data_IF_450808578460
#
_entry.id   IF_450808578460
#
_cell.length_a   1.000
_cell.length_b   1.000
_cell.length_c   1.000
_cell.angle_alpha   90.00
_cell.angle_beta   90.00
_cell.angle_gamma   90.00
#
_symmetry.space_group_name_H-M   'P 1'
#
loop_
_entity.id
_entity.type
_entity.pdbx_description
1 polymer ?
#
# COMPACT_ATOMS: atom_id res chain seq x y z
N UNK A 1 -78.05 -18.02 -9.18
CA UNK A 1 -78.33 -19.69 -9.58
C UNK A 1 -77.14 -20.11 -9.61
N UNK A 2 -76.36 -20.93 -8.35
CA UNK A 2 -77.24 -21.46 -7.00
C UNK A 2 -76.31 -21.93 -6.35
N UNK A 3 -75.97 -21.32 -5.00
CA UNK A 3 -75.74 -21.80 -3.42
C UNK A 3 -75.71 -23.05 -3.37
N UNK A 4 -74.88 -22.82 -2.29
CA UNK A 4 -74.54 -23.93 -1.16
C UNK A 4 -74.18 -25.45 -1.17
N UNK A 5 -72.74 -26.27 -0.48
CA UNK A 5 -72.91 -26.65 0.70
C UNK A 5 -71.63 -26.99 1.70
N UNK A 6 -71.92 -27.02 3.27
CA UNK A 6 -70.83 -27.45 3.68
C UNK A 6 -70.61 -28.42 3.97
N UNK A 7 -68.97 -29.17 4.48
CA UNK A 7 -68.65 -29.98 5.20
C UNK A 7 -67.14 -30.03 5.91
N UNK A 8 -67.51 -29.78 7.11
CA UNK A 8 -66.87 -29.75 7.95
C UNK A 8 -65.89 -30.97 7.78
N UNK A 9 -64.88 -31.83 7.77
CA UNK A 9 -64.33 -33.05 8.78
C UNK A 9 -62.69 -32.58 8.87
N UNK A 10 -62.77 -32.42 10.48
CA UNK A 10 -61.51 -32.88 11.18
C UNK A 10 -60.85 -33.69 10.63
N UNK A 11 -59.67 -33.93 10.43
CA UNK A 11 -59.06 -35.32 10.57
C UNK A 11 -57.40 -34.72 11.48
N UNK A 12 -56.84 -35.28 12.62
CA UNK A 12 -56.01 -35.44 13.59
C UNK A 12 -55.11 -36.15 12.19
N UNK A 13 -54.21 -35.15 11.70
CA UNK A 13 -52.97 -35.42 11.32
C UNK A 13 -51.74 -35.68 12.33
N UNK A 14 -51.42 -37.13 12.66
CA UNK A 14 -50.35 -36.98 13.27
C UNK A 14 -48.72 -36.21 13.17
N UNK A 15 -48.10 -35.45 13.12
CA UNK A 15 -47.29 -34.81 12.63
C UNK A 15 -46.12 -36.14 12.90
N UNK A 16 -45.49 -36.66 11.69
CA UNK A 16 -44.24 -37.38 11.56
C UNK A 16 -43.40 -36.76 11.20
N UNK A 17 -42.25 -36.28 11.70
CA UNK A 17 -41.02 -35.49 11.83
C UNK A 17 -40.37 -36.74 11.44
N UNK A 18 -40.17 -36.82 10.08
CA UNK A 18 -39.13 -37.32 9.12
C UNK A 18 -37.93 -36.34 8.96
N UNK A 19 -36.85 -36.26 10.41
CA UNK A 19 -35.85 -35.48 10.26
C UNK A 19 -34.87 -35.88 8.91
N UNK A 20 -35.12 -35.18 7.94
CA UNK A 20 -33.99 -34.95 6.77
C UNK A 20 -33.18 -34.50 7.46
N UNK A 21 -32.22 -35.05 8.47
CA UNK A 21 -30.71 -35.38 8.40
C UNK A 21 -29.73 -34.90 7.20
N UNK A 22 -30.01 -33.51 6.99
CA UNK A 22 -28.90 -33.31 5.59
C UNK A 22 -27.43 -33.89 5.95
N UNK A 23 -27.17 -34.67 5.74
CA UNK A 23 -25.92 -35.61 5.49
C UNK A 23 -25.01 -34.73 4.90
N UNK A 24 -24.38 -33.54 4.72
CA UNK A 24 -23.40 -32.71 4.35
C UNK A 24 -22.55 -34.06 3.79
N UNK A 25 -21.74 -33.82 3.08
CA UNK A 25 -20.12 -34.75 2.39
C UNK A 25 -19.33 -34.39 3.29
N UNK A 26 -19.29 -35.48 4.27
CA UNK A 26 -17.89 -34.77 5.49
C UNK A 26 -16.72 -34.85 4.70
N UNK A 27 -16.79 -33.57 4.57
CA UNK A 27 -15.26 -33.05 3.83
C UNK A 27 -14.27 -32.57 5.16
N UNK A 28 -13.22 -32.45 5.25
CA UNK A 28 -11.92 -31.82 6.04
C UNK A 28 -12.39 -30.77 6.91
N UNK A 29 -13.27 -30.27 6.89
CA UNK A 29 -14.02 -28.81 7.91
C UNK A 29 -13.80 -28.82 9.52
N UNK A 30 -12.90 -29.62 9.95
CA UNK A 30 -13.10 -29.68 11.29
C UNK A 30 -11.74 -29.59 11.80
N UNK A 31 -10.97 -28.87 12.29
CA UNK A 31 -9.88 -28.75 12.84
C UNK A 31 -8.65 -30.22 13.29
N UNK A 32 -9.59 -30.87 13.80
CA UNK A 32 -9.25 -32.68 14.49
C UNK A 32 -9.21 -33.32 13.57
N UNK A 33 -9.53 -32.93 11.92
CA UNK A 33 -9.45 -33.78 10.81
C UNK A 33 -8.35 -33.19 9.86
N UNK A 34 -7.64 -31.73 9.89
CA UNK A 34 -6.86 -30.96 9.86
C UNK A 34 -5.28 -31.72 10.13
N UNK A 35 -5.19 -31.90 11.52
CA UNK A 35 -4.70 -32.73 12.10
C UNK A 35 -4.28 -33.64 12.09
N UNK A 36 -5.05 -35.06 11.81
CA UNK A 36 -5.39 -35.86 10.95
C UNK A 36 -4.31 -36.28 9.87
N UNK A 37 -4.82 -35.38 8.66
CA UNK A 37 -3.88 -34.98 7.57
C UNK A 37 -2.45 -35.11 7.78
N UNK A 38 -2.21 -33.71 8.68
CA UNK A 38 -0.90 -33.88 8.64
C UNK A 38 -0.46 -35.04 8.92
N UNK A 39 -0.81 -35.35 10.47
CA UNK A 39 -0.06 -36.63 11.04
C UNK A 39 -0.36 -37.74 9.87
N UNK A 40 -0.69 -38.16 9.42
CA UNK A 40 -1.22 -39.10 8.36
C UNK A 40 -0.48 -39.16 6.95
N UNK A 41 0.32 -37.97 6.42
CA UNK A 41 0.51 -37.38 4.82
C UNK A 41 1.57 -36.95 5.05
N UNK A 42 2.02 -35.81 6.23
CA UNK A 42 2.98 -34.80 6.22
C UNK A 42 4.63 -35.30 7.14
N UNK A 43 3.85 -36.10 8.39
CA UNK A 43 5.01 -36.34 9.64
C UNK A 43 6.25 -37.20 9.51
N UNK A 44 5.80 -38.29 8.31
CA UNK A 44 6.74 -39.12 7.97
C UNK A 44 7.81 -38.11 7.83
N UNK A 45 7.79 -37.50 6.76
CA UNK A 45 9.29 -36.56 6.19
C UNK A 45 9.55 -35.56 6.96
N UNK A 46 8.40 -34.09 7.59
CA UNK A 46 8.39 -33.81 8.29
C UNK A 46 8.45 -33.94 9.81
N UNK A 47 8.96 -34.68 10.19
CA UNK A 47 8.68 -35.05 11.85
C UNK A 47 9.90 -34.84 12.59
N UNK A 48 10.13 -34.85 13.77
CA UNK A 48 11.55 -35.13 14.12
C UNK A 48 12.54 -35.22 14.04
N UNK A 49 12.25 -36.34 12.98
CA UNK A 49 13.43 -37.42 12.40
C UNK A 49 13.74 -37.31 11.28
N UNK A 50 12.54 -36.26 10.06
CA UNK A 50 12.30 -36.08 8.99
C UNK A 50 13.62 -34.83 8.20
N UNK A 51 13.83 -35.76 6.97
CA UNK A 51 14.94 -34.90 6.01
C UNK A 51 14.13 -33.72 5.78
N UNK A 52 13.34 -33.11 6.20
CA UNK A 52 12.56 -31.75 4.91
C UNK A 52 12.78 -30.89 5.66
N UNK A 53 13.63 -30.61 6.50
CA UNK A 53 14.05 -29.80 7.20
C UNK A 53 13.07 -28.43 8.32
N UNK A 54 11.54 -29.07 8.16
CA UNK A 54 10.54 -28.18 9.18
C UNK A 54 9.54 -29.35 9.85
N UNK A 55 9.71 -28.77 11.10
CA UNK A 55 9.17 -30.06 12.04
C UNK A 55 7.07 -29.90 11.54
N UNK A 56 6.74 -30.71 11.17
CA UNK A 56 5.22 -30.48 11.87
C UNK A 56 4.22 -31.58 12.51
N UNK A 57 5.21 -31.57 13.62
CA UNK A 57 4.63 -32.82 14.70
C UNK A 57 3.89 -31.37 15.68
N UNK A 58 3.02 -32.28 15.85
CA UNK A 58 1.94 -31.65 17.19
C UNK A 58 2.82 -31.30 18.55
N UNK A 59 3.99 -31.80 18.84
CA UNK A 59 4.77 -31.18 19.67
C UNK A 59 5.35 -29.79 19.30
N UNK A 60 6.24 -29.41 18.02
CA UNK A 60 6.64 -28.62 17.22
C UNK A 60 5.75 -27.16 17.05
N UNK A 61 4.78 -27.64 16.15
CA UNK A 61 3.29 -26.81 16.08
C UNK A 61 3.08 -26.07 16.94
N UNK A 62 3.46 -26.53 18.53
CA UNK A 62 2.38 -26.39 19.90
C UNK A 62 1.25 -26.50 19.36
N UNK A 63 0.28 -26.91 20.43
CA UNK A 63 -1.19 -26.62 20.29
C UNK A 63 -1.96 -25.77 19.38
N UNK A 64 -1.55 -25.55 18.64
CA UNK A 64 -2.06 -24.30 17.80
C UNK A 64 -1.13 -24.15 16.49
N UNK A 65 -1.61 -24.66 15.10
CA UNK A 65 -1.21 -23.97 14.03
C UNK A 65 -1.78 -22.94 13.69
N UNK A 66 -2.91 -22.33 14.09
CA UNK A 66 -3.57 -21.16 13.87
C UNK A 66 -2.58 -20.08 13.97
N UNK A 67 -1.59 -20.10 15.10
CA UNK A 67 -0.23 -19.60 16.08
C UNK A 67 0.49 -18.79 14.32
N UNK A 68 0.34 -19.75 13.67
CA UNK A 68 1.53 -19.70 12.80
C UNK A 68 1.26 -19.54 11.32
N UNK A 69 0.60 -18.52 10.79
CA UNK A 69 -0.24 -18.12 9.36
C UNK A 69 0.77 -18.30 8.24
N UNK A 70 2.61 -17.86 8.71
CA UNK A 70 3.96 -17.92 7.80
C UNK A 70 3.86 -19.71 7.53
N UNK A 71 3.46 -20.70 8.58
CA UNK A 71 3.81 -22.10 8.61
C UNK A 71 2.31 -22.50 7.83
N UNK A 72 1.30 -22.50 7.89
CA UNK A 72 0.18 -22.77 7.04
C UNK A 72 0.31 -21.81 5.95
N UNK A 73 0.80 -20.97 5.49
CA UNK A 73 0.75 -20.01 3.97
C UNK A 73 1.77 -21.34 3.45
N UNK A 74 2.93 -21.66 3.80
CA UNK A 74 3.99 -22.58 3.23
C UNK A 74 3.88 -23.96 2.88
N UNK A 75 2.64 -24.43 4.08
CA UNK A 75 1.86 -26.02 3.79
C UNK A 75 1.23 -25.65 2.74
N UNK A 76 0.32 -24.66 2.62
CA UNK A 76 -0.57 -24.46 1.95
C UNK A 76 -0.15 -24.15 0.04
N UNK A 77 0.90 -23.56 -0.08
CA UNK A 77 1.35 -23.23 -1.05
C UNK A 77 2.20 -24.92 -1.49
N UNK A 78 2.83 -25.34 -1.18
CA UNK A 78 2.87 -27.07 -1.57
C UNK A 78 2.72 -27.76 -1.73
N UNK A 79 1.01 -27.66 -0.96
CA UNK A 79 0.06 -28.86 -1.22
C UNK A 79 -0.74 -28.24 -2.66
N UNK A 80 -0.67 -27.01 -2.83
CA UNK A 80 -1.75 -26.39 -3.59
C UNK A 80 -1.38 -26.72 -4.92
N UNK A 81 0.34 -26.62 -5.22
CA UNK A 81 1.18 -26.60 -6.16
C UNK A 81 1.90 -27.81 -6.84
N UNK A 82 1.45 -29.03 -5.32
CA UNK A 82 1.83 -30.16 -5.91
C UNK A 82 3.03 -30.65 -5.43
N UNK A 83 4.03 -29.54 -4.80
CA UNK A 83 5.47 -30.33 -4.55
C UNK A 83 5.59 -31.13 -3.60
N UNK A 84 4.34 -31.57 -3.00
CA UNK A 84 3.97 -32.21 -1.66
C UNK A 84 2.70 -32.75 -2.25
N UNK A 85 2.81 -34.29 -1.88
CA UNK A 85 4.21 -35.43 -1.59
C UNK A 85 5.17 -35.50 -2.54
N UNK A 86 6.39 -35.48 -2.24
CA UNK A 86 7.73 -35.71 -3.09
C UNK A 86 7.29 -36.87 -4.33
N UNK A 87 8.10 -36.97 -5.81
CA UNK A 87 7.54 -37.47 -6.37
C UNK A 87 7.55 -39.52 -6.25
N UNK A 88 8.63 -39.84 -4.99
CA UNK A 88 8.85 -40.76 -4.62
C UNK A 88 7.79 -41.02 -3.76
N UNK A 89 6.52 -40.62 -3.61
CA UNK A 89 5.37 -40.98 -2.21
C UNK A 89 4.00 -40.78 -3.25
N UNK A 90 3.13 -41.80 -2.33
CA UNK A 90 2.28 -41.95 -3.27
C UNK A 90 1.22 -40.08 -3.05
N UNK A 91 0.92 -39.98 -4.23
CA UNK A 91 0.29 -38.72 -4.51
C UNK A 91 -1.35 -39.04 -4.03
N UNK A 92 -1.44 -37.77 -3.33
CA UNK A 92 -2.72 -37.15 -2.57
C UNK A 92 -3.93 -37.81 -3.47
N UNK A 93 -4.86 -38.42 -3.59
CA UNK A 93 -5.93 -37.64 -3.90
C UNK A 93 -6.85 -36.60 -4.15
N UNK A 94 -7.15 -35.89 -5.85
CA UNK A 94 -7.65 -35.13 -5.48
C UNK A 94 -8.78 -34.46 -5.17
N UNK A 95 -9.22 -35.11 -4.51
CA UNK A 95 -10.59 -34.65 -3.72
C UNK A 95 -10.10 -34.37 -2.14
N UNK A 96 -9.33 -34.91 -1.99
CA UNK A 96 -8.25 -35.04 -0.41
C UNK A 96 -7.90 -33.93 -0.48
N UNK A 97 -6.94 -33.61 -1.45
CA UNK A 97 -6.10 -32.16 -1.84
C UNK A 97 -6.99 -31.04 -2.04
N UNK A 98 -8.22 -31.36 -1.99
CA UNK A 98 -8.80 -29.97 -2.89
C UNK A 98 -8.77 -29.57 -1.57
N UNK A 99 -9.21 -30.59 -0.59
CA UNK A 99 -10.24 -30.10 0.52
C UNK A 99 -8.50 -29.71 1.65
N UNK A 100 -7.94 -30.48 1.76
CA UNK A 100 -6.90 -30.19 2.62
C UNK A 100 -6.53 -28.33 2.16
N UNK A 101 -6.52 -28.19 1.03
CA UNK A 101 -6.52 -26.73 0.63
C UNK A 101 -7.27 -25.59 0.85
N UNK A 102 -8.52 -26.60 0.92
CA UNK A 102 -9.53 -25.24 1.38
C UNK A 102 -9.69 -25.14 3.07
N UNK A 103 -9.24 -26.26 3.62
CA UNK A 103 -9.00 -25.72 4.86
C UNK A 103 -8.24 -25.26 5.59
N UNK A 104 -6.87 -25.60 4.96
CA UNK A 104 -5.22 -24.60 5.28
C UNK A 104 -6.21 -23.49 5.06
N UNK A 105 -6.78 -22.75 4.08
CA UNK A 105 -7.19 -21.33 3.25
C UNK A 105 -7.91 -20.64 4.35
N UNK A 106 -9.01 -22.06 4.76
CA UNK A 106 -9.61 -21.30 6.52
C UNK A 106 -9.29 -20.83 7.37
N UNK A 107 -8.09 -21.81 7.94
CA UNK A 107 -7.21 -21.71 9.33
C UNK A 107 -6.30 -20.37 9.30
N UNK A 108 -5.85 -20.07 7.78
CA UNK A 108 -4.77 -19.49 7.74
C UNK A 108 -5.77 -18.06 7.49
N UNK A 109 -7.10 -17.82 7.28
CA UNK A 109 -7.34 -16.56 7.11
C UNK A 109 -8.24 -16.17 8.67
N UNK A 110 -8.77 -17.03 9.23
CA UNK A 110 -8.74 -17.10 10.66
C UNK A 110 -7.25 -16.52 11.40
N UNK A 111 -5.60 -17.41 11.42
CA UNK A 111 -4.82 -16.88 12.06
C UNK A 111 -4.03 -15.49 11.88
N UNK A 112 -4.96 -15.18 10.50
CA UNK A 112 -4.36 -13.99 10.16
C UNK A 112 -5.57 -12.82 10.77
N UNK A 113 -7.02 -13.17 10.48
CA UNK A 113 -7.89 -12.14 11.11
C UNK A 113 -7.36 -12.01 13.11
N UNK A 114 -7.18 -13.20 13.75
CA UNK A 114 -6.73 -13.21 15.15
C UNK A 114 -5.57 -12.52 15.38
N UNK A 115 -4.73 -12.03 14.40
CA UNK A 115 -3.59 -11.02 14.36
C UNK A 115 -3.47 -10.23 13.47
N UNK A 116 -3.88 -9.11 13.77
CA UNK A 116 -4.03 -7.72 13.31
C UNK A 116 -2.49 -7.14 13.31
N UNK A 117 -1.57 -8.22 12.69
CA UNK A 117 -0.05 -7.53 13.15
C UNK A 117 0.93 -7.34 11.57
N UNK A 118 0.22 -5.96 10.77
CA UNK A 118 1.25 -5.36 10.07
C UNK A 118 2.91 -5.79 10.02
N UNK A 119 3.19 -6.42 9.50
CA UNK A 119 4.70 -5.99 9.74
C UNK A 119 5.37 -4.86 9.15
N UNK A 120 5.89 -4.28 10.19
CA UNK A 120 6.87 -2.90 9.39
C UNK A 120 7.34 -3.28 8.23
N UNK A 121 6.91 -2.14 7.49
CA UNK A 121 8.10 -1.65 6.10
C UNK A 121 8.93 -1.25 6.19
N UNK A 122 10.05 -1.94 5.87
CA UNK A 122 11.83 -1.17 6.04
C UNK A 122 11.66 -0.01 6.00
N UNK A 123 12.26 0.93 5.99
CA UNK A 123 12.33 2.12 5.27
C UNK A 123 12.91 2.29 4.02
N UNK A 124 12.49 2.77 3.42
CA UNK A 124 13.02 2.79 1.99
C UNK A 124 12.61 3.96 1.64
N UNK A 125 13.59 4.71 0.34
CA UNK A 125 13.51 5.42 -0.86
C UNK A 125 11.91 5.38 -1.86
N UNK A 126 11.28 5.85 -1.82
CA UNK A 126 11.07 5.92 -3.16
C UNK A 126 11.90 5.56 -4.87
N UNK A 127 11.40 4.54 -5.01
CA UNK A 127 12.07 4.13 -6.64
C UNK A 127 12.12 5.76 -7.96
N UNK A 128 12.92 5.60 -8.96
CA UNK A 128 12.58 6.19 -9.72
C UNK A 128 11.20 6.54 -10.46
N UNK A 129 10.28 5.57 -10.42
CA UNK A 129 9.43 5.68 -10.98
C UNK A 129 8.03 5.86 -10.11
N UNK A 130 8.22 5.84 -8.92
CA UNK A 130 7.21 6.13 -7.41
C UNK A 130 7.83 7.76 -7.22
N UNK A 131 8.90 8.20 -7.59
CA UNK A 131 9.43 9.68 -7.54
C UNK A 131 8.58 10.29 -8.58
N UNK A 132 8.75 10.20 -9.50
CA UNK A 132 8.04 10.89 -11.23
C UNK A 132 6.58 10.69 -10.99
N UNK A 133 5.83 10.11 -10.40
CA UNK A 133 4.51 9.63 -10.37
C UNK A 133 4.35 10.91 -9.03
N UNK A 134 4.67 10.62 -7.81
CA UNK A 134 4.33 11.30 -6.79
C UNK A 134 4.64 13.25 -7.15
N UNK A 135 5.50 13.12 -7.39
CA UNK A 135 6.17 14.82 -8.31
C UNK A 135 4.85 15.14 -9.13
N UNK A 136 4.40 14.47 -10.35
CA UNK A 136 3.27 14.75 -10.94
C UNK A 136 1.98 15.21 -10.45
N UNK A 137 1.61 13.78 -9.67
CA UNK A 137 0.67 14.12 -8.65
C UNK A 137 0.53 15.35 -7.58
N UNK A 138 1.68 15.41 -6.91
CA UNK A 138 1.75 16.30 -5.58
C UNK A 138 1.30 17.85 -6.82
N UNK A 139 1.97 18.19 -7.97
CA UNK A 139 1.91 19.50 -8.80
C UNK A 139 0.48 19.21 -9.20
N UNK A 140 0.53 18.08 -9.73
CA UNK A 140 -1.07 18.15 -10.97
C UNK A 140 -0.55 18.29 -12.35
N UNK A 141 0.68 17.80 -12.85
CA UNK A 141 1.70 17.87 -13.94
C UNK A 141 0.85 17.29 -14.95
N UNK A 142 0.41 17.98 -16.28
CA UNK A 142 0.18 17.37 -17.47
C UNK A 142 1.09 16.57 -18.04
N UNK A 143 2.65 17.51 -17.83
CA UNK A 143 3.68 16.72 -18.31
C UNK A 143 4.48 15.90 -17.37
N UNK A 144 5.31 15.09 -17.96
CA UNK A 144 5.70 14.20 -17.27
C UNK A 144 7.14 14.81 -16.79
N UNK A 145 8.19 14.50 -15.42
CA UNK A 145 9.05 15.47 -14.45
C UNK A 145 10.36 14.75 -15.86
N UNK A 146 10.27 13.78 -15.57
CA UNK A 146 11.59 13.31 -17.07
C UNK A 146 10.83 12.06 -17.83
N UNK A 147 11.89 11.59 -18.91
CA UNK A 147 11.47 10.38 -19.37
C UNK A 147 11.61 8.98 -19.07
N UNK A 148 10.55 8.18 -18.96
CA UNK A 148 10.68 6.76 -18.00
C UNK A 148 10.94 5.88 -19.18
N UNK A 149 12.46 5.33 -18.83
CA UNK A 149 11.97 3.99 -19.46
C UNK A 149 11.66 2.65 -18.98
N UNK A 150 11.26 3.00 -17.67
CA UNK A 150 10.04 1.56 -17.27
C UNK A 150 8.70 1.67 -17.51
N UNK A 151 7.97 2.52 -18.11
CA UNK A 151 7.22 2.89 -18.93
C UNK A 151 6.69 2.04 -20.19
N UNK A 152 7.27 0.82 -20.28
CA UNK A 152 7.15 0.46 -21.69
C UNK A 152 5.98 -0.44 -22.00
N UNK A 153 5.22 -0.48 -21.29
CA UNK A 153 3.41 -1.01 -21.72
C UNK A 153 2.86 0.54 -21.36
N UNK A 154 2.15 1.31 -22.29
CA UNK A 154 1.19 1.77 -22.88
C UNK A 154 -0.01 1.82 -22.97
N UNK A 155 -1.17 1.55 -22.35
CA UNK A 155 -2.66 1.54 -22.27
C UNK A 155 -2.84 2.40 -23.20
N UNK A 156 -3.95 2.63 -24.43
CA UNK A 156 -4.57 3.37 -25.46
C UNK A 156 -5.96 3.39 -25.52
N UNK A 157 -6.20 1.87 -25.05
CA UNK A 157 -7.75 2.48 -24.72
C UNK A 157 -8.70 2.46 -23.67
N UNK A 158 -7.64 3.17 -22.73
CA UNK A 158 -8.25 3.44 -21.41
C UNK A 158 -9.19 2.09 -20.54
N UNK A 159 -8.40 1.21 -20.38
CA UNK A 159 -8.77 -0.36 -19.84
C UNK A 159 -9.18 -0.34 -18.33
N UNK A 160 -8.92 0.99 -18.20
CA UNK A 160 -9.01 0.79 -16.65
C UNK A 160 -10.18 1.70 -16.19
N UNK A 161 -11.00 1.68 -16.03
CA UNK A 161 -12.48 2.55 -15.68
C UNK A 161 -13.51 2.08 -14.56
N UNK A 162 -13.18 1.49 -13.07
CA UNK A 162 -13.58 0.76 -12.55
C UNK A 162 -15.27 1.69 -12.07
N UNK A 163 -15.15 2.82 -12.36
CA UNK A 163 -16.50 3.83 -12.28
C UNK A 163 -17.22 3.46 -13.50
N UNK A 164 -17.25 2.74 -14.55
CA UNK A 164 -18.23 2.08 -15.52
C UNK A 164 -18.36 1.11 -15.11
N UNK A 165 -17.75 0.38 -14.00
CA UNK A 165 -17.96 -1.18 -13.94
C UNK A 165 -18.25 -2.21 -15.05
N UNK A 166 -17.76 -2.16 -16.13
CA UNK A 166 -17.56 -2.38 -17.24
C UNK A 166 -16.28 -2.97 -17.79
N UNK A 167 -15.94 -4.20 -17.96
CA UNK A 167 -14.08 -4.11 -18.89
C UNK A 167 -14.49 -4.08 -20.18
N UNK A 168 -13.66 -3.30 -20.91
CA UNK A 168 -13.56 -3.30 -22.39
C UNK A 168 -13.00 -4.77 -23.01
N UNK A 169 -13.94 -4.96 -24.05
CA UNK A 169 -13.81 -6.60 -24.73
C UNK A 169 -12.51 -6.95 -25.19
N UNK A 170 -11.83 -5.78 -25.53
CA UNK A 170 -10.44 -5.40 -26.20
C UNK A 170 -9.45 -4.46 -25.30
N UNK A 171 -8.26 -4.77 -24.92
CA UNK A 171 -7.41 -3.64 -24.50
C UNK A 171 -6.35 -3.68 -25.47
N UNK A 172 -6.20 -2.50 -26.12
CA UNK A 172 -5.15 -2.39 -26.51
C UNK A 172 -3.92 -1.49 -26.26
N UNK A 173 -2.33 -2.47 -25.95
CA UNK A 173 -1.52 -1.90 -24.91
C UNK A 173 -0.72 -1.77 -26.32
N UNK A 174 0.50 -0.77 -26.63
CA UNK A 174 1.59 -0.07 -26.66
C UNK A 174 2.58 -0.66 -26.39
N UNK A 175 3.60 -1.27 -27.01
CA UNK A 175 5.04 -1.54 -26.51
C UNK A 175 5.96 -1.00 -27.31
N UNK A 176 6.64 0.18 -26.89
CA UNK A 176 7.12 1.01 -28.10
C UNK A 176 8.25 1.46 -27.31
N UNK A 177 9.86 0.71 -28.45
CA UNK A 177 11.12 0.80 -27.73
C UNK A 177 11.69 2.30 -27.80
N UNK A 178 12.08 2.66 -26.56
CA UNK A 178 12.20 4.56 -26.23
C UNK A 178 13.10 5.26 -26.81
N UNK A 179 13.72 4.86 -28.91
CA UNK A 179 15.00 5.48 -29.37
C UNK A 179 13.88 6.60 -30.12
N UNK A 180 12.94 6.84 -30.20
CA UNK A 180 12.14 8.46 -30.58
C UNK A 180 11.05 8.85 -29.68
N UNK A 181 11.23 8.40 -28.37
CA UNK A 181 10.07 8.89 -27.28
C UNK A 181 10.68 10.26 -26.59
N UNK A 182 11.61 10.15 -26.14
CA UNK A 182 12.52 10.94 -25.53
C UNK A 182 12.51 12.23 -26.22
N UNK A 183 12.37 12.59 -27.46
CA UNK A 183 12.26 13.51 -28.06
C UNK A 183 10.43 13.88 -28.59
N UNK A 184 9.72 12.85 -28.18
CA UNK A 184 8.21 12.97 -28.51
C UNK A 184 7.41 13.45 -27.30
N UNK A 185 7.76 12.70 -26.05
CA UNK A 185 7.25 13.24 -25.03
C UNK A 185 7.46 14.38 -24.15
N UNK A 186 6.34 15.47 -23.56
CA UNK A 186 6.40 16.58 -22.94
C UNK A 186 7.00 16.25 -22.15
N UNK A 187 7.97 16.66 -21.44
CA UNK A 187 8.07 16.74 -20.23
C UNK A 187 9.22 17.97 -19.65
N UNK A 188 9.87 18.02 -18.48
CA UNK A 188 10.29 19.35 -17.58
C UNK A 188 11.58 19.36 -18.34
N UNK A 189 12.34 20.22 -19.27
CA UNK A 189 13.08 20.59 -20.52
C UNK A 189 14.63 20.17 -19.07
N UNK A 190 14.64 20.83 -17.71
CA UNK A 190 15.62 20.95 -17.45
C UNK A 190 15.77 19.53 -16.32
N UNK A 191 14.71 18.75 -16.53
CA UNK A 191 14.81 17.61 -14.94
C UNK A 191 15.33 16.29 -15.68
N UNK A 192 16.76 15.91 -15.43
CA UNK A 192 17.03 15.30 -15.73
C UNK A 192 16.92 13.58 -14.97
N UNK A 193 16.90 12.73 -15.65
CA UNK A 193 16.10 11.12 -14.84
C UNK A 193 17.47 11.16 -14.04
N UNK A 194 17.53 10.31 -12.39
CA UNK A 194 18.48 10.00 -11.50
C UNK A 194 18.55 8.29 -11.98
N UNK A 195 20.27 8.17 -11.63
CA UNK A 195 20.31 6.76 -12.13
C UNK A 195 19.35 5.26 -12.06
N UNK A 196 18.88 4.52 -12.17
CA UNK A 196 17.73 3.61 -12.36
C UNK A 196 18.30 2.42 -11.12
N UNK A 197 17.38 2.59 -10.22
CA UNK A 197 17.46 1.49 -9.24
C UNK A 197 17.73 0.06 -10.12
N UNK A 198 18.35 -0.37 -9.38
CA UNK A 198 19.00 -2.00 -9.61
C UNK A 198 18.01 -2.85 -9.51
N UNK A 199 17.11 -3.72 -10.76
CA UNK A 199 16.27 -4.46 -9.86
C UNK A 199 16.94 -5.74 -8.94
N UNK A 200 16.27 -6.06 -7.72
CA UNK A 200 16.82 -7.37 -7.41
C UNK A 200 16.65 -8.83 -7.99
N UNK A 201 17.33 -9.98 -7.37
CA UNK A 201 17.15 -11.04 -8.12
C UNK A 201 15.64 -11.52 -8.19
N UNK A 202 14.60 -11.05 -7.72
CA UNK A 202 13.52 -11.19 -8.13
C UNK A 202 12.55 -10.25 -9.12
N UNK A 203 13.44 -9.57 -10.03
CA UNK A 203 12.69 -8.50 -10.61
C UNK A 203 11.89 -7.32 -10.17
N UNK A 204 11.77 -6.96 -8.46
CA UNK A 204 11.41 -5.66 -8.13
C UNK A 204 12.44 -4.99 -7.81
N UNK A 205 11.99 -3.26 -7.70
CA UNK A 205 12.68 -2.51 -7.67
C UNK A 205 12.10 -1.38 -6.70
N UNK A 206 11.46 -2.03 -5.61
CA UNK A 206 10.85 -1.63 -4.36
C UNK A 206 11.59 -2.29 -3.28
N UNK A 207 12.59 -2.79 -3.20
CA UNK A 207 13.25 -3.48 -2.13
C UNK A 207 14.32 -2.31 -0.85
N UNK A 208 13.61 -2.22 0.01
CA UNK A 208 14.51 -1.50 0.90
C UNK A 208 15.98 -1.65 1.24
N UNK A 209 16.75 -2.84 1.30
CA UNK A 209 17.98 -2.82 1.70
C UNK A 209 18.91 -2.27 0.10
N UNK A 210 18.05 -2.55 -1.04
CA UNK A 210 18.40 -2.12 -2.33
C UNK A 210 18.67 -0.61 -2.36
N UNK A 211 17.41 0.63 -2.04
CA UNK A 211 16.93 1.84 -2.24
C UNK A 211 17.67 2.69 -1.53
N UNK A 212 19.01 2.85 -1.38
CA UNK A 212 20.07 3.15 -0.25
C UNK A 212 19.69 4.67 -1.12
N UNK A 213 20.48 5.63 0.26
CA UNK A 213 20.36 7.40 -0.38
C UNK A 213 22.49 7.70 -0.42
N UNK A 214 22.73 7.20 -1.17
CA UNK A 214 24.40 7.98 -1.21
C UNK A 214 24.43 9.41 -1.45
N UNK A 215 25.39 10.23 -0.89
CA UNK A 215 25.47 11.29 -0.89
C UNK A 215 25.54 12.37 -2.53
N UNK A 216 26.03 11.21 -3.30
CA UNK A 216 25.93 11.57 -5.15
C UNK A 216 24.44 11.72 -5.06
N UNK A 217 23.43 10.74 -5.07
CA UNK A 217 22.20 10.66 -5.00
C UNK A 217 21.59 11.87 -4.50
N UNK A 218 21.73 11.94 -3.35
CA UNK A 218 21.18 13.90 -2.40
C UNK A 218 21.43 14.44 -3.30
N UNK A 219 22.76 14.88 -4.07
CA UNK A 219 22.93 15.50 -4.92
C UNK A 219 22.12 15.65 -5.82
N UNK A 220 21.97 14.96 -6.42
CA UNK A 220 21.32 14.89 -7.71
C UNK A 220 19.56 15.29 -7.73
N UNK A 221 19.20 14.87 -6.19
CA UNK A 221 17.52 15.06 -6.28
C UNK A 221 17.78 16.41 -5.50
N UNK A 222 18.59 17.03 -5.13
CA UNK A 222 18.62 18.62 -4.74
C UNK A 222 18.80 19.41 -6.22
N UNK A 223 19.74 18.76 -7.36
CA UNK A 223 19.79 19.40 -8.35
C UNK A 223 18.11 19.08 -9.32
N UNK A 224 17.45 17.96 -9.10
CA UNK A 224 16.63 17.43 -9.55
C UNK A 224 15.49 18.28 -9.25
N UNK A 225 15.25 18.69 -7.92
CA UNK A 225 14.04 19.54 -7.32
C UNK A 225 14.21 20.83 -7.72
N UNK A 226 15.03 21.54 -7.97
CA UNK A 226 15.59 22.87 -8.63
C UNK A 226 15.47 23.22 -10.19
N UNK A 227 15.31 21.84 -10.94
CA UNK A 227 15.29 21.51 -12.29
C UNK A 227 13.80 22.01 -13.01
N UNK A 228 12.93 20.84 -11.90
CA UNK A 228 11.88 20.62 -11.85
C UNK A 228 11.02 22.11 -11.71
N UNK A 229 11.33 22.70 -10.62
CA UNK A 229 10.69 23.61 -10.51
C UNK A 229 11.24 25.11 -11.36
N UNK A 230 12.39 25.06 -12.25
CA UNK A 230 12.76 25.97 -13.09
C UNK A 230 12.82 25.87 -14.43
N UNK A 231 11.51 24.64 -14.43
CA UNK A 231 11.80 24.19 -15.63
C UNK A 231 10.36 25.33 -16.55
N UNK A 232 11.17 25.59 -18.09
CA UNK A 232 10.09 26.87 -18.80
C UNK A 232 8.75 26.18 -18.77
N UNK A 233 8.34 24.97 -18.77
CA UNK A 233 7.37 23.83 -18.63
C UNK A 233 6.91 24.45 -17.68
N UNK A 234 7.53 24.43 -16.54
CA UNK A 234 7.06 24.35 -15.07
C UNK A 234 5.69 25.72 -14.89
N UNK A 235 4.86 26.02 -15.38
CA UNK A 235 4.08 27.23 -15.20
C UNK A 235 2.60 27.23 -15.35
N UNK A 236 2.37 27.77 -15.17
CA UNK A 236 0.28 27.81 -14.96
C UNK A 236 -0.52 27.14 -16.06
N UNK A 237 -0.26 26.67 -17.31
CA UNK A 237 -0.79 25.84 -18.08
C UNK A 237 -0.55 24.44 -17.46
N UNK A 238 0.51 23.90 -17.18
CA UNK A 238 1.18 22.65 -17.09
C UNK A 238 1.23 22.06 -15.94
N UNK A 239 1.03 23.33 -14.20
CA UNK A 239 1.11 22.64 -13.52
C UNK A 239 -0.87 23.38 -12.60
N UNK A 240 -1.52 22.06 -12.32
CA UNK A 240 -2.60 21.91 -11.87
C UNK A 240 -3.03 22.98 -10.39
N UNK A 241 -1.69 22.75 -9.64
CA UNK A 241 -1.85 23.53 -8.89
C UNK A 241 -1.85 24.90 -8.48
N UNK A 242 -0.96 25.55 -9.46
CA UNK A 242 -0.78 26.99 -9.67
C UNK A 242 -1.23 27.52 -9.38
N UNK A 243 -3.08 28.26 -9.11
CA UNK A 243 -3.33 29.23 -8.98
C UNK A 243 -3.93 29.62 -7.41
N UNK A 244 -4.14 28.05 -7.00
CA UNK A 244 -4.24 27.69 -5.70
C UNK A 244 -3.03 28.00 -4.33
N UNK A 245 -1.48 27.28 -5.07
CA UNK A 245 -0.20 27.57 -4.97
C UNK A 245 0.63 28.71 -4.95
N UNK A 246 1.09 28.53 -6.23
CA UNK A 246 2.27 29.55 -6.67
C UNK A 246 1.75 31.13 -7.36
N UNK A 247 0.42 31.30 -7.64
CA UNK A 247 -0.02 32.47 -7.65
C UNK A 247 -0.32 33.81 -6.53
N UNK A 248 0.82 34.65 -6.98
CA UNK A 248 1.02 36.23 -6.17
C UNK A 248 -0.78 36.10 -5.48
N UNK A 249 -0.49 36.92 -4.74
CA UNK A 249 -1.99 36.97 -4.05
C UNK A 249 -2.62 38.54 -4.57
N UNK A 250 -3.41 39.30 -5.25
CA UNK A 250 -4.21 40.48 -6.13
C UNK A 250 -3.09 41.25 -4.81
N UNK A 251 -2.66 42.04 -5.40
CA UNK A 251 -2.07 43.64 -4.77
C UNK A 251 -3.66 44.10 -3.84
N UNK A 252 -4.61 43.76 -4.50
CA UNK A 252 -5.60 45.15 -4.01
C UNK A 252 -6.62 44.46 -3.24
N UNK A 253 -6.55 43.50 -2.03
CA UNK A 253 -7.15 43.00 -1.11
C UNK A 253 -6.55 43.12 0.01
N UNK A 254 -6.25 44.49 0.47
CA UNK A 254 -6.40 44.84 1.84
C UNK A 254 -7.22 44.57 3.26
N UNK A 255 -8.48 44.67 2.42
CA UNK A 255 -9.74 43.90 3.21
C UNK A 255 -10.12 42.43 3.31
N UNK A 256 -9.44 41.35 3.11
CA UNK A 256 -9.33 40.38 3.62
C UNK A 256 -9.33 40.03 5.00
N UNK A 257 -8.41 40.84 5.62
CA UNK A 257 -8.36 40.66 7.26
C UNK A 257 -7.08 39.77 7.65
N UNK A 258 -6.61 38.73 6.60
CA UNK A 258 -5.63 37.88 6.70
C UNK A 258 -4.20 38.47 7.01
N UNK A 259 -3.45 38.12 7.40
CA UNK A 259 -2.40 38.15 7.35
C UNK A 259 -1.48 37.42 5.98
N UNK A 260 -0.61 37.81 5.34
CA UNK A 260 0.34 37.52 4.50
C UNK A 260 1.20 36.05 4.86
N UNK A 261 0.98 35.68 6.39
CA UNK A 261 1.62 34.64 7.06
C UNK A 261 -0.09 33.38 6.96
N UNK A 262 -0.98 33.84 7.47
CA UNK A 262 -1.79 32.92 7.22
C UNK A 262 -2.34 32.51 6.07
N UNK A 263 -2.13 33.50 5.29
CA UNK A 263 -2.10 33.39 3.25
C UNK A 263 -1.31 32.16 3.44
N UNK A 264 -0.20 31.94 3.16
CA UNK A 264 0.69 31.10 3.39
C UNK A 264 0.81 29.45 4.32
N UNK A 265 0.45 29.89 5.20
CA UNK A 265 -0.20 28.81 5.89
C UNK A 265 -1.76 27.47 5.85
N UNK A 266 -2.44 28.94 4.97
CA UNK A 266 -3.16 28.22 4.00
C UNK A 266 -2.97 27.44 2.85
N UNK A 267 -1.92 27.58 2.44
CA UNK A 267 -1.55 27.28 0.95
C UNK A 267 -0.83 26.09 1.34
N UNK A 268 -0.08 26.42 2.43
CA UNK A 268 1.36 25.02 2.78
C UNK A 268 1.07 24.08 3.39
N UNK A 269 -0.38 23.89 4.07
CA UNK A 269 -0.93 23.13 5.22
C UNK A 269 -1.20 21.98 4.18
N UNK A 270 -2.18 21.97 3.18
CA UNK A 270 -2.69 20.71 2.36
C UNK A 270 -1.46 20.38 1.35
N UNK A 271 -0.71 21.62 0.93
CA UNK A 271 0.50 20.71 0.17
C UNK A 271 1.38 20.17 0.92
N UNK A 272 1.94 20.37 2.10
CA UNK A 272 2.63 19.80 2.81
C UNK A 272 2.30 18.71 3.57
N UNK A 273 0.54 18.67 3.51
CA UNK A 273 -0.02 17.27 3.67
C UNK A 273 0.11 15.95 2.83
N UNK A 274 -0.03 16.60 1.85
CA UNK A 274 -0.07 15.55 0.77
C UNK A 274 1.35 15.11 0.13
N UNK A 275 2.50 15.92 0.24
CA UNK A 275 3.74 15.98 0.20
C UNK A 275 4.45 14.63 0.89
N UNK A 276 4.09 14.89 2.23
CA UNK A 276 4.64 14.00 3.65
C UNK A 276 3.44 13.22 4.02
N UNK A 277 2.34 13.23 3.13
CA UNK A 277 1.36 11.90 3.32
C UNK A 277 0.86 11.70 4.74
N UNK A 278 0.71 12.91 5.53
CA UNK A 278 0.50 13.26 6.43
C UNK A 278 0.01 14.59 7.43
N UNK A 279 -0.84 14.45 8.20
CA UNK A 279 -1.26 16.32 8.51
C UNK A 279 -0.29 16.78 8.79
N UNK A 280 0.43 17.86 8.20
CA UNK A 280 1.72 18.55 8.50
C UNK A 280 0.83 19.20 9.81
N UNK A 281 1.72 19.33 11.14
CA UNK A 281 2.04 20.12 12.29
C UNK A 281 2.53 21.34 12.08
N UNK A 282 2.00 22.46 13.27
CA UNK A 282 1.70 23.79 13.06
C UNK A 282 3.45 23.97 12.66
N UNK A 283 4.40 23.40 13.51
CA UNK A 283 6.02 23.80 13.72
C UNK A 283 6.18 23.44 12.20
N UNK A 284 6.21 22.87 11.71
CA UNK A 284 6.98 22.12 10.38
C UNK A 284 5.83 23.08 9.17
N UNK A 285 4.75 23.93 9.55
CA UNK A 285 4.28 24.38 8.33
C UNK A 285 4.45 25.85 8.52
N UNK A 286 4.99 26.08 10.10
CA UNK A 286 5.47 27.66 10.05
C UNK A 286 7.12 27.35 9.59
N UNK A 287 8.09 26.43 9.22
CA UNK A 287 9.00 26.61 9.11
C UNK A 287 9.19 26.70 7.62
N UNK A 288 8.38 26.67 6.90
CA UNK A 288 8.04 26.31 5.09
C UNK A 288 8.02 27.86 5.62
N UNK A 289 6.80 28.54 5.83
CA UNK A 289 6.17 30.23 6.23
C UNK A 289 7.10 31.09 6.42
N UNK A 290 8.49 30.87 7.37
CA UNK A 290 8.86 31.55 7.60
C UNK A 290 10.03 31.71 6.44
N UNK A 291 10.27 30.57 5.64
CA UNK A 291 11.60 30.88 4.61
C UNK A 291 10.89 31.57 3.75
N UNK A 292 9.64 31.35 3.14
CA UNK A 292 8.95 32.19 2.51
C UNK A 292 9.03 33.51 2.61
N UNK A 293 8.32 33.92 3.98
CA UNK A 293 8.73 35.35 4.22
C UNK A 293 10.47 36.07 4.40
N UNK A 294 10.79 35.14 4.34
CA UNK A 294 12.59 35.83 4.41
C UNK A 294 12.50 36.48 3.30
N UNK A 295 12.18 35.47 2.23
CA UNK A 295 12.80 35.94 0.70
C UNK A 295 12.26 36.62 -0.10
N UNK A 296 10.66 37.00 0.89
CA UNK A 296 10.05 38.07 0.37
C UNK A 296 10.05 38.95 0.96
N UNK A 297 10.57 39.09 1.96
CA UNK A 297 11.77 40.26 2.99
C UNK A 297 12.67 40.71 2.36
N UNK A 298 13.38 39.64 1.56
CA UNK A 298 15.00 39.85 0.88
C UNK A 298 14.63 40.30 -0.17
N UNK A 299 13.64 40.56 -1.27
CA UNK A 299 12.80 40.92 -2.52
C UNK A 299 12.74 40.20 -3.63
N UNK A 300 12.65 38.68 -2.90
CA UNK A 300 12.03 37.86 -4.00
C UNK A 300 10.86 37.90 -4.25
N UNK A 301 10.62 37.67 -5.88
CA UNK A 301 8.82 37.48 -6.68
C UNK A 301 8.31 36.56 -5.51
N UNK A 302 6.91 36.23 -5.52
CA UNK A 302 5.97 35.56 -4.56
C UNK A 302 6.02 34.01 -5.12
N UNK A 303 5.85 34.17 -6.67
CA UNK A 303 5.91 33.12 -7.24
C UNK A 303 7.16 31.86 -7.23
N UNK A 304 8.10 32.86 -7.20
CA UNK A 304 10.11 32.32 -6.94
C UNK A 304 9.94 31.45 -5.61
N UNK A 305 9.49 32.20 -5.19
CA UNK A 305 9.57 32.31 -3.16
C UNK A 305 8.72 30.52 -3.44
N UNK A 306 7.51 30.53 -3.83
CA UNK A 306 7.05 29.63 -3.69
C UNK A 306 7.79 28.31 -4.05
N UNK A 307 8.18 28.60 -5.34
CA UNK A 307 8.66 27.48 -6.00
C UNK A 307 10.18 27.02 -5.15
N UNK A 308 10.43 27.97 -4.72
CA UNK A 308 11.99 27.59 -3.49
C UNK A 308 11.48 26.54 -2.71
N UNK A 309 10.86 26.73 -1.84
CA UNK A 309 9.95 25.80 -0.90
C UNK A 309 9.37 24.68 -1.61
N UNK A 310 8.76 24.68 -2.75
CA UNK A 310 7.95 23.42 -3.71
C UNK A 310 9.71 22.49 -4.17
N UNK A 311 10.30 22.95 -4.11
CA UNK A 311 11.80 22.40 -4.53
C UNK A 311 12.41 22.16 -2.74
N UNK A 312 12.42 22.49 -2.19
CA UNK A 312 12.79 22.33 -0.73
C UNK A 312 12.27 20.83 -0.44
N UNK A 313 10.64 20.77 -0.40
CA UNK A 313 10.09 19.85 0.14
C UNK A 313 10.10 18.77 -0.97
N UNK A 314 10.27 18.43 -2.07
CA UNK A 314 10.32 17.29 -2.91
C UNK A 314 11.72 16.28 -3.17
N UNK A 315 12.57 17.18 -2.54
CA UNK A 315 14.36 16.58 -2.05
C UNK A 315 14.19 16.53 -0.95
N UNK A 316 13.24 16.86 0.35
CA UNK A 316 13.29 16.16 1.53
C UNK A 316 13.01 14.74 2.02
N UNK A 317 14.15 14.54 3.13
CA UNK A 317 14.04 13.16 3.29
C UNK A 317 12.13 12.57 3.46
N UNK A 318 11.29 13.25 4.00
CA UNK A 318 10.39 12.94 4.06
C UNK A 318 9.25 12.72 3.03
N UNK A 319 9.73 13.94 2.44
CA UNK A 319 9.23 13.55 0.92
C UNK A 319 9.77 12.21 -0.05
N UNK A 320 10.86 12.11 0.28
CA UNK A 320 11.81 10.62 -0.57
C UNK A 320 11.22 9.18 0.21
N UNK A 321 11.69 9.44 1.39
CA UNK A 321 10.81 8.36 2.23
C UNK A 321 9.57 7.24 2.11
N UNK A 322 9.60 6.45 2.33
CA UNK A 322 8.45 5.80 2.72
C UNK A 322 9.08 4.65 4.06
N UNK A 323 8.52 5.01 4.89
CA UNK A 323 8.64 4.37 6.22
C UNK A 323 7.01 3.83 7.11
N UNK A 324 6.96 3.27 7.99
CA UNK A 324 5.84 3.39 8.97
C UNK A 324 6.25 4.16 10.20
N UNK A 325 5.53 5.60 10.23
CA UNK A 325 6.03 5.99 11.49
C UNK A 325 4.86 5.33 12.96
N UNK A 326 5.23 4.58 13.46
CA UNK A 326 5.14 4.97 15.45
C UNK A 326 5.40 6.54 15.25
N UNK A 327 4.16 6.64 16.46
CA UNK A 327 4.94 7.58 17.04
C UNK A 327 5.96 6.86 18.21
N UNK A 328 7.46 6.59 17.35
CA UNK A 328 8.24 6.44 18.22
C UNK A 328 8.55 7.48 19.32
N UNK A 329 8.40 6.88 20.30
CA UNK A 329 8.88 7.90 21.63
C UNK A 329 10.30 8.91 21.34
N UNK A 330 10.32 10.10 22.04
CA UNK A 330 11.86 10.90 21.45
C UNK A 330 12.57 10.29 21.32
N UNK A 331 13.69 10.51 20.41
CA UNK A 331 14.75 9.91 20.52
C UNK A 331 15.87 9.47 21.77
N UNK A 332 15.14 9.54 22.94
CA UNK A 332 15.72 9.45 24.16
C UNK A 332 15.76 8.18 24.68
N UNK A 333 14.84 6.73 23.78
CA UNK A 333 14.89 5.87 24.02
C UNK A 333 14.71 4.65 22.89
N UNK A 334 15.61 5.08 21.86
CA UNK A 334 16.34 3.89 21.03
C UNK A 334 17.15 2.94 22.22
N UNK A 335 16.96 1.90 22.04
CA UNK A 335 17.89 0.72 22.83
C UNK A 335 19.07 0.69 21.74
N UNK A 336 20.56 1.11 22.59
CA UNK A 336 22.06 1.41 22.09
C UNK A 336 21.58 -0.79 21.74
N UNK A 337 22.43 -0.68 20.68
CA UNK A 337 22.93 -2.14 20.52
C UNK A 337 24.40 -2.54 21.40
N UNK A 338 22.85 -3.32 22.76
CA UNK A 338 23.49 -4.43 23.78
C UNK A 338 23.46 -5.76 23.34
N UNK A 339 23.80 -6.09 22.83
CA UNK A 339 23.93 -8.02 22.80
C UNK A 339 24.08 -8.14 24.50
N UNK A 340 23.18 -8.61 25.05
CA UNK A 340 22.87 -8.92 26.08
C UNK A 340 21.78 -10.13 26.00
N UNK A 341 21.78 -11.13 26.16
CA UNK A 341 20.72 -12.30 25.99
C UNK A 341 20.83 -12.66 27.59
N UNK A 342 19.09 -12.25 28.26
CA UNK A 342 18.26 -12.77 29.52
C UNK A 342 17.32 -12.75 28.73
N UNK A 343 16.51 -13.60 29.03
CA UNK A 343 14.91 -13.96 29.45
C UNK A 343 14.25 -12.97 29.77
N UNK A 344 13.31 -13.02 28.94
CA UNK A 344 12.34 -12.09 29.63
C UNK A 344 10.96 -12.40 28.06
N UNK A 345 9.59 -13.60 28.64
CA UNK A 345 9.08 -14.13 27.68
C UNK A 345 7.97 -13.18 27.36
N UNK A 346 8.49 -11.40 26.96
CA UNK A 346 7.72 -10.42 26.27
C UNK A 346 7.98 -10.73 25.18
N UNK A 347 7.07 -10.57 24.34
CA UNK A 347 6.79 -10.89 22.78
C UNK A 347 6.67 -9.35 22.46
N UNK A 348 7.43 -8.61 21.96
CA UNK A 348 7.43 -7.56 21.83
C UNK A 348 6.19 -7.20 21.14
N UNK A 349 5.62 -5.95 21.64
CA UNK A 349 4.32 -5.17 21.70
C UNK A 349 4.64 -4.56 20.05
N UNK A 350 3.93 -5.33 18.83
CA UNK A 350 4.58 -5.37 17.70
C UNK A 350 3.60 -3.99 17.36
N UNK A 351 3.83 -2.47 17.33
CA UNK A 351 2.69 -1.35 17.25
C UNK A 351 1.99 -1.18 16.26
N UNK A 352 0.62 -1.22 16.63
CA UNK A 352 -0.15 -1.29 15.26
C UNK A 352 0.10 0.05 14.43
N UNK A 353 0.11 -0.37 13.08
CA UNK A 353 0.36 0.35 11.65
C UNK A 353 -1.00 1.90 12.10
N UNK A 354 -0.37 3.20 11.79
CA UNK A 354 -1.22 3.95 11.64
C UNK A 354 -1.74 4.38 10.37
N UNK A 355 -3.01 5.13 10.31
CA UNK A 355 -3.87 5.17 9.09
C UNK A 355 -3.52 5.44 7.66
N UNK A 356 -2.14 6.56 8.53
CA UNK A 356 -1.92 7.53 7.17
C UNK A 356 -0.40 6.65 6.91
N UNK A 357 -0.02 5.34 7.69
CA UNK A 357 1.16 4.70 7.04
C UNK A 357 -0.11 3.93 6.33
N UNK A 358 -1.06 3.45 6.34
CA UNK A 358 -1.78 2.24 5.58
C UNK A 358 -2.44 2.85 4.40
N UNK A 359 -2.64 4.43 4.38
CA UNK A 359 -2.99 4.97 3.29
C UNK A 359 -1.71 5.22 3.01
N UNK A 360 -0.27 5.45 3.01
CA UNK A 360 0.64 5.89 1.94
C UNK A 360 1.26 3.75 1.49
N UNK A 361 0.68 2.99 2.44
CA UNK A 361 0.77 1.67 1.40
C UNK A 361 0.20 1.39 0.68
N UNK A 362 -1.41 1.72 0.93
CA UNK A 362 -2.19 1.57 0.21
C UNK A 362 -1.63 2.18 -2.17
N UNK A 363 -1.81 3.52 -1.73
CA UNK A 363 -1.60 4.41 -2.30
C UNK A 363 -0.16 4.05 -3.34
N UNK A 364 1.20 3.67 -2.70
CA UNK A 364 2.19 3.12 -3.33
C UNK A 364 2.37 1.89 -3.71
N UNK A 365 1.75 0.98 -3.24
CA UNK A 365 0.69 -0.21 -3.74
C UNK A 365 0.36 -0.52 -4.80
N UNK A 366 -0.78 0.42 -5.51
CA UNK A 366 -1.71 0.12 -6.36
C UNK A 366 -1.55 1.34 -6.89
N UNK A 367 -1.31 2.17 -7.05
CA UNK A 367 -0.77 3.53 -7.99
C UNK A 367 0.62 4.15 -8.18
N UNK A 368 1.59 3.71 -7.23
CA UNK A 368 2.82 3.81 -7.01
C UNK A 368 3.09 5.12 -6.90
N UNK A 369 2.64 5.92 -6.15
CA UNK A 369 2.29 7.34 -6.08
C UNK A 369 1.84 8.15 -4.81
N UNK A 370 1.79 9.09 -4.38
CA UNK A 370 1.17 9.65 -3.00
C UNK A 370 -0.45 9.58 -2.99
N UNK A 371 -1.11 9.19 -1.67
CA UNK A 371 -2.20 8.94 -1.31
C UNK A 371 -2.91 9.94 -1.60
N UNK A 372 -4.41 10.13 -2.33
CA UNK A 372 -4.89 11.32 -2.66
C UNK A 372 -5.67 11.70 -1.50
N UNK A 373 -6.61 13.03 -1.32
CA UNK A 373 -7.05 13.47 -0.35
C UNK A 373 -8.06 12.93 0.44
N UNK A 374 -9.20 11.88 -0.22
CA UNK A 374 -9.84 11.14 0.63
C UNK A 374 -9.58 10.39 1.36
N UNK A 375 -7.90 9.24 0.76
CA UNK A 375 -6.97 8.61 1.40
C UNK A 375 -6.66 9.18 2.75
N UNK A 376 -6.27 10.76 2.53
CA UNK A 376 -5.42 11.31 3.88
C UNK A 376 -6.81 11.79 4.56
N UNK A 377 -7.77 12.18 4.28
CA UNK A 377 -8.84 12.36 5.40
C UNK A 377 -9.15 11.41 6.33
N UNK A 378 -9.70 10.42 5.62
CA UNK A 378 -9.75 8.86 6.11
C UNK A 378 -8.60 8.70 7.28
N UNK A 379 -7.42 8.93 6.72
CA UNK A 379 -6.63 8.55 7.87
C UNK A 379 -6.23 9.79 8.24
N UNK A 380 -6.35 10.87 8.44
CA UNK A 380 -7.09 12.04 9.71
C UNK A 380 -7.70 11.51 10.48
N UNK A 381 -8.69 10.77 10.05
CA UNK A 381 -10.01 10.89 10.86
C UNK A 381 -10.10 9.37 11.93
N UNK A 382 -9.01 9.00 11.18
CA UNK A 382 -8.44 7.36 11.71
C UNK A 382 -9.85 6.16 11.62
N UNK A 383 -10.28 6.00 10.48
CA UNK A 383 -11.41 5.50 9.87
C UNK A 383 -10.68 4.57 8.65
N UNK A 384 -9.50 4.70 8.25
CA UNK A 384 -9.17 3.99 7.39
C UNK A 384 -9.03 2.10 7.75
N UNK A 385 -8.77 2.04 8.53
CA UNK A 385 -8.78 0.65 9.59
C UNK A 385 -10.34 0.15 9.70
N UNK A 386 -10.91 0.91 9.64
CA UNK A 386 -12.34 0.02 9.65
C UNK A 386 -12.35 -0.82 8.20
N UNK A 387 -12.76 -2.09 8.57
CA UNK A 387 -12.79 -3.43 7.17
C UNK A 387 -13.72 -2.87 6.03
N UNK A 388 -14.80 -2.42 5.87
CA UNK A 388 -15.55 -1.32 5.26
C UNK A 388 -15.13 -0.62 4.18
N UNK A 389 -14.99 0.24 4.97
CA UNK A 389 -13.79 1.41 4.75
C UNK A 389 -12.79 1.19 4.06
N UNK A 390 -11.83 0.55 4.36
CA UNK A 390 -10.89 -0.04 3.73
C UNK A 390 -10.81 -0.46 2.42
N UNK A 391 -12.20 -1.69 2.39
CA UNK A 391 -12.56 -2.99 1.70
C UNK A 391 -13.28 -1.59 0.10
N UNK A 392 -13.89 -0.97 0.65
CA UNK A 392 -14.16 0.10 -0.31
C UNK A 392 -13.49 0.95 -0.68
N UNK A 393 -12.38 1.86 -0.21
CA UNK A 393 -11.35 2.21 -0.70
C UNK A 393 -10.44 1.58 -1.86
N UNK A 394 -10.20 -0.25 -1.27
CA UNK A 394 -9.23 -0.48 -2.19
C UNK A 394 -10.19 -0.84 -3.89
N UNK A 395 -11.40 -0.66 -3.29
CA UNK A 395 -12.11 -1.09 -5.07
C UNK A 395 -12.27 0.00 -5.78
N UNK A 396 -12.13 1.20 -5.11
CA UNK A 396 -12.24 3.08 -5.55
C UNK A 396 -11.08 2.82 -6.43
N UNK A 397 -9.48 2.51 -5.54
CA UNK A 397 -8.05 2.84 -5.83
C UNK A 397 -8.24 1.55 -7.15
N UNK A 398 -8.55 0.40 -7.16
CA UNK A 398 -8.69 -0.43 -8.72
C UNK A 398 -9.53 0.03 -9.68
#
# INVERSE_FOLDING_TARGET
MVTFFQSRRTLCLAAILVGYSCFAPEGLADPVRLAQFIDGHCVACHGVNGEAGVDLTSQAIGADLSQQPELIQRVLTAVDTGFMPPQEEESLDLKLRQEAVNQLRILRNEAVQARPQFRRTPIRRMNRLQYNNAVQDLFGLTVEVFPLRERMMRDLSRYFQPQTGSMPDEVKVASRPLGKFQIIERHLSLATPFPQDLRAENGFDTQADHLTLSPVLMDSFLRLSRAVVDSPEFNRRNVGVWDQFFEAPPETQPDSGASPRTLLENRLRPFLTRAFRRTADDAQVQRYVDSVMRQLKDGAEFTEAMKDVAAAVIASPQFLYLHDQDRLPPLAAAPRFEETATNSNRQPEVPRLDDFSLASRLSFFLWGSLPDDELLQLAAARRLQDPVVLSGQVDRML
#
